data_IF_133958720897
#
_entry.id   IF_133958720897
#
_cell.length_a   1.000
_cell.length_b   1.000
_cell.length_c   1.000
_cell.angle_alpha   90.00
_cell.angle_beta   90.00
_cell.angle_gamma   90.00
#
_symmetry.space_group_name_H-M   'P 1'
#
loop_
_entity.id
_entity.type
_entity.pdbx_description
1 polymer ?
#
# COMPACT_ATOMS: atom_id res chain seq x y z
N UNK A 1 7.11 38.63 -10.25
CA UNK A 1 5.56 37.96 -9.65
C UNK A 1 5.22 36.72 -9.83
N UNK A 2 6.00 35.35 -9.31
CA UNK A 2 6.08 34.25 -9.73
C UNK A 2 6.50 33.40 -8.38
N UNK A 3 5.36 32.90 -7.52
CA UNK A 3 5.27 31.53 -6.86
C UNK A 3 4.81 31.03 -7.80
N UNK A 4 5.34 29.85 -8.28
CA UNK A 4 5.37 28.52 -8.35
C UNK A 4 5.82 27.33 -7.73
N UNK A 5 4.80 26.90 -6.65
CA UNK A 5 5.39 26.38 -5.70
C UNK A 5 4.31 24.96 -6.02
N UNK A 6 5.91 24.59 -6.82
CA UNK A 6 6.55 23.10 -7.75
C UNK A 6 6.55 21.93 -6.35
N UNK A 7 5.37 21.76 -5.77
CA UNK A 7 5.66 20.81 -5.09
C UNK A 7 5.81 19.29 -5.52
N UNK A 8 7.08 18.83 -6.52
CA UNK A 8 6.95 17.79 -6.84
C UNK A 8 7.65 16.63 -5.97
N UNK A 9 6.38 16.00 -5.79
CA UNK A 9 6.28 14.53 -4.67
C UNK A 9 7.47 13.44 -5.87
N UNK A 10 8.90 13.57 -5.68
CA UNK A 10 9.46 12.39 -5.95
C UNK A 10 9.14 11.40 -5.50
N UNK A 11 8.85 10.52 -6.49
CA UNK A 11 8.37 8.82 -5.92
C UNK A 11 9.89 8.12 -5.89
N UNK A 12 10.63 8.02 -5.29
CA UNK A 12 11.75 7.53 -5.94
C UNK A 12 12.68 7.09 -4.45
N UNK A 13 12.61 8.15 -3.44
CA UNK A 13 13.34 7.95 -2.13
C UNK A 13 13.24 7.63 -0.67
N UNK A 14 13.73 6.22 -0.64
CA UNK A 14 13.30 5.15 0.45
C UNK A 14 13.85 6.23 1.55
N UNK A 15 14.11 7.12 1.96
CA UNK A 15 14.41 7.93 3.39
C UNK A 15 14.86 6.62 4.36
N UNK A 16 16.18 7.22 4.83
CA UNK A 16 16.40 6.17 5.18
C UNK A 16 16.02 6.32 7.01
N UNK A 17 15.80 4.67 7.23
CA UNK A 17 14.65 4.22 9.04
C UNK A 17 14.53 5.52 9.74
N UNK A 18 15.81 6.82 10.31
CA UNK A 18 16.37 7.26 11.36
C UNK A 18 15.48 8.77 11.12
N UNK A 19 15.19 8.76 9.88
CA UNK A 19 14.43 10.40 9.03
C UNK A 19 13.07 9.79 8.95
N UNK A 20 12.92 9.00 8.63
CA UNK A 20 11.04 8.62 8.46
C UNK A 20 10.23 9.34 9.47
N UNK A 21 10.03 9.40 11.09
CA UNK A 21 9.72 9.36 11.56
C UNK A 21 9.31 11.10 12.38
N UNK A 22 10.84 11.82 11.56
CA UNK A 22 10.33 13.37 11.54
C UNK A 22 9.70 13.88 10.42
N UNK A 23 9.78 13.32 9.14
CA UNK A 23 9.16 13.06 7.93
C UNK A 23 7.15 13.01 8.20
N UNK A 24 7.26 12.01 9.07
CA UNK A 24 5.85 11.65 9.55
C UNK A 24 5.18 12.29 10.33
N UNK A 25 6.09 13.15 11.64
CA UNK A 25 4.98 13.46 13.03
C UNK A 25 3.83 13.79 12.70
N UNK A 26 3.21 14.83 11.62
CA UNK A 26 1.86 15.27 11.77
C UNK A 26 0.87 13.98 11.88
N UNK A 27 1.28 12.96 10.65
CA UNK A 27 0.59 11.78 10.17
C UNK A 27 0.63 10.45 11.52
N UNK A 28 2.00 10.72 12.25
CA UNK A 28 1.97 9.89 13.60
C UNK A 28 1.04 10.39 14.91
N UNK A 29 1.27 12.45 15.03
CA UNK A 29 0.57 12.80 15.65
C UNK A 29 -1.18 12.68 15.79
N UNK A 30 -1.51 12.76 14.11
CA UNK A 30 -3.41 12.34 14.05
C UNK A 30 -3.88 11.08 14.63
N UNK A 31 -2.86 10.26 13.87
CA UNK A 31 -3.29 8.11 14.13
C UNK A 31 -3.30 8.17 15.86
N UNK A 32 -2.32 8.99 16.49
CA UNK A 32 -2.20 9.08 18.01
C UNK A 32 -3.70 9.90 18.79
N UNK A 33 -3.91 10.71 18.17
CA UNK A 33 -5.17 11.42 18.32
C UNK A 33 -6.51 10.81 18.31
N UNK A 34 -6.36 10.01 17.24
CA UNK A 34 -7.60 9.11 17.10
C UNK A 34 -7.36 7.67 17.80
N UNK A 35 -6.72 7.28 18.70
CA UNK A 35 -6.28 6.36 20.07
C UNK A 35 -5.66 5.13 18.50
N UNK A 36 -5.12 5.54 17.55
CA UNK A 36 -4.52 4.09 17.17
C UNK A 36 -2.80 4.12 17.63
N UNK A 37 -2.36 2.96 18.02
CA UNK A 37 -1.20 2.76 18.46
C UNK A 37 -0.39 2.67 17.29
N UNK A 38 0.59 3.36 17.43
CA UNK A 38 1.83 3.57 16.44
C UNK A 38 3.11 3.69 17.15
N UNK A 39 4.32 3.29 16.47
CA UNK A 39 5.43 3.08 17.05
C UNK A 39 6.47 3.79 16.09
N UNK A 40 6.94 5.32 15.90
CA UNK A 40 7.27 6.02 14.72
C UNK A 40 8.84 4.98 14.56
N UNK A 41 9.66 4.28 15.27
CA UNK A 41 11.03 4.25 14.92
C UNK A 41 10.83 3.32 14.07
N UNK A 42 9.43 2.07 14.13
CA UNK A 42 9.26 1.37 13.28
C UNK A 42 9.17 1.40 12.09
N UNK A 43 8.26 2.53 12.00
CA UNK A 43 7.82 3.34 10.51
C UNK A 43 8.63 2.60 9.10
N UNK A 44 8.42 2.23 8.38
CA UNK A 44 8.92 2.42 6.88
C UNK A 44 8.55 3.28 6.14
N UNK A 45 7.12 3.30 6.16
CA UNK A 45 6.36 4.50 5.03
C UNK A 45 5.41 4.51 5.32
N UNK A 46 4.76 5.89 4.90
CA UNK A 46 3.45 6.07 5.17
C UNK A 46 2.39 6.98 4.04
N UNK A 47 1.39 7.11 3.76
CA UNK A 47 0.74 7.57 2.51
C UNK A 47 -0.36 8.56 3.34
N UNK A 48 -0.93 9.51 2.33
CA UNK A 48 -2.16 9.46 2.91
C UNK A 48 -2.89 9.25 1.34
N UNK A 49 -4.38 8.19 1.73
CA UNK A 49 -5.24 7.60 0.66
C UNK A 49 -5.46 8.48 -0.35
N UNK A 50 -6.64 8.38 -1.25
CA UNK A 50 -7.34 9.59 -1.65
C UNK A 50 -8.91 9.72 -0.83
N UNK A 51 -9.46 8.89 0.16
CA UNK A 51 -10.13 9.12 0.65
C UNK A 51 -10.31 9.89 2.02
N UNK A 52 -8.29 10.67 2.04
CA UNK A 52 -8.21 11.10 3.35
C UNK A 52 -7.49 10.33 4.44
N UNK A 53 -7.06 9.03 4.73
CA UNK A 53 -7.31 8.01 5.39
C UNK A 53 -5.47 7.80 5.80
N UNK A 54 -5.10 7.76 6.46
CA UNK A 54 -3.56 7.77 6.43
C UNK A 54 -3.32 6.46 6.42
N UNK A 55 -2.62 5.61 5.46
CA UNK A 55 -2.12 4.25 5.63
C UNK A 55 -0.57 4.39 5.63
N UNK A 56 -0.13 3.15 6.49
CA UNK A 56 1.81 2.98 6.99
C UNK A 56 1.68 1.46 6.87
N UNK A 57 3.10 1.29 6.75
CA UNK A 57 3.87 0.53 7.05
C UNK A 57 4.87 0.59 8.27
N UNK A 58 4.89 -1.05 8.46
CA UNK A 58 6.06 -0.76 9.97
C UNK A 58 6.89 -2.14 9.71
N UNK A 59 8.23 -2.20 10.24
CA UNK A 59 9.00 -3.53 9.95
C UNK A 59 8.22 -4.64 10.62
N UNK A 60 7.07 -4.96 11.41
CA UNK A 60 5.98 -5.78 11.29
C UNK A 60 6.54 -6.82 12.23
N UNK A 61 5.99 -8.42 11.96
CA UNK A 61 6.59 -9.60 12.48
C UNK A 61 6.20 -10.54 11.00
N UNK A 62 6.07 -12.03 11.82
CA UNK A 62 6.04 -12.98 10.57
C UNK A 62 4.71 -12.99 9.97
N UNK A 63 3.76 -12.32 10.62
CA UNK A 63 2.20 -12.32 10.68
C UNK A 63 1.45 -11.21 10.37
N UNK A 64 2.82 -9.75 10.25
CA UNK A 64 2.10 -8.28 9.83
C UNK A 64 2.88 -7.80 9.16
N UNK A 65 3.00 -6.98 8.43
CA UNK A 65 3.76 -5.85 8.19
C UNK A 65 4.93 -5.99 7.09
N UNK A 66 6.27 -5.27 7.23
CA UNK A 66 6.79 -5.57 6.79
C UNK A 66 7.90 -6.92 6.11
N UNK A 67 8.38 -7.46 7.53
CA UNK A 67 8.72 -8.83 7.56
C UNK A 67 7.88 -9.92 7.06
N UNK A 68 6.00 -9.69 7.14
CA UNK A 68 5.41 -10.81 6.78
C UNK A 68 5.21 -10.58 5.18
N UNK A 69 5.09 -9.40 4.25
CA UNK A 69 4.96 -9.05 3.34
C UNK A 69 6.61 -9.65 2.68
N UNK A 70 7.66 -9.43 2.92
CA UNK A 70 9.29 -10.09 2.26
C UNK A 70 9.33 -11.29 3.11
N UNK A 71 8.46 -12.45 3.43
CA UNK A 71 8.97 -13.41 3.51
C UNK A 71 9.12 -14.54 2.00
N UNK A 72 10.27 -15.37 2.18
CA UNK A 72 11.24 -15.71 0.89
C UNK A 72 9.73 -16.14 0.09
N UNK A 73 8.88 -16.95 0.53
CA UNK A 73 7.92 -17.54 -0.13
C UNK A 73 7.05 -16.79 -1.12
N UNK A 74 6.61 -15.53 -0.21
CA UNK A 74 5.94 -14.25 -0.98
C UNK A 74 6.85 -13.31 -1.50
N UNK A 75 8.04 -13.42 -1.97
CA UNK A 75 9.13 -13.00 -2.82
C UNK A 75 8.68 -13.37 -4.34
N UNK A 76 9.12 -14.72 -3.98
CA UNK A 76 9.34 -15.37 -5.12
C UNK A 76 8.21 -15.57 -5.63
N UNK A 77 6.89 -15.40 -5.49
CA UNK A 77 5.63 -14.96 -6.10
C UNK A 77 5.61 -13.57 -6.58
N UNK A 78 6.31 -12.62 -6.30
CA UNK A 78 6.16 -10.77 -6.46
C UNK A 78 7.56 -11.36 -7.74
N UNK A 79 8.75 -11.59 -7.65
CA UNK A 79 9.48 -12.08 -8.45
C UNK A 79 8.77 -12.93 -9.80
N UNK A 80 8.46 -14.30 -9.77
CA UNK A 80 7.70 -14.49 -10.49
C UNK A 80 6.71 -13.63 -11.48
N UNK A 81 6.34 -12.62 -11.04
CA UNK A 81 5.05 -11.65 -11.52
C UNK A 81 5.63 -10.64 -12.11
N UNK A 82 7.22 -10.39 -12.21
CA UNK A 82 8.10 -9.29 -12.43
C UNK A 82 7.88 -8.23 -11.73
N UNK A 83 7.96 -8.38 -10.15
CA UNK A 83 8.41 -7.61 -9.27
C UNK A 83 9.66 -8.03 -8.66
N UNK A 84 10.69 -7.50 -8.38
CA UNK A 84 12.03 -7.89 -8.00
C UNK A 84 11.85 -7.38 -6.09
N UNK A 85 12.68 -8.11 -5.40
CA UNK A 85 11.96 -7.45 -4.11
C UNK A 85 12.25 -6.55 -3.60
N UNK A 86 13.32 -6.05 -3.93
CA UNK A 86 13.39 -4.10 -3.69
C UNK A 86 12.22 -3.08 -4.20
N UNK A 87 11.84 -3.43 -5.32
CA UNK A 87 10.36 -2.70 -5.61
C UNK A 87 8.95 -3.35 -5.20
N UNK A 88 8.84 -4.15 -3.97
CA UNK A 88 7.90 -4.44 -3.35
C UNK A 88 7.18 -3.28 -2.50
N UNK A 89 7.80 -2.50 -1.83
CA UNK A 89 7.42 -1.80 -1.49
C UNK A 89 7.20 -0.50 -2.08
N UNK A 90 7.66 -0.56 -3.06
CA UNK A 90 7.21 0.86 -3.73
C UNK A 90 6.32 0.82 -4.50
N UNK A 91 5.68 -0.96 -5.32
CA UNK A 91 4.81 -1.12 -5.70
C UNK A 91 3.08 -1.49 -4.71
N UNK A 92 3.66 -1.56 -3.38
CA UNK A 92 2.33 -1.84 -2.32
C UNK A 92 2.05 -0.33 -2.56
N UNK A 93 2.79 0.55 -2.01
CA UNK A 93 2.25 1.82 -2.12
C UNK A 93 1.85 2.81 -3.44
N UNK A 94 2.20 2.58 -4.22
CA UNK A 94 1.90 2.57 -5.96
C UNK A 94 0.29 2.36 -6.14
N UNK A 95 0.52 0.63 -5.90
CA UNK A 95 -1.50 0.42 -6.17
C UNK A 95 -2.33 1.09 -5.29
N UNK A 96 -1.87 1.31 -3.82
CA UNK A 96 -2.81 1.78 -3.19
C UNK A 96 -3.26 3.23 -3.24
N UNK A 97 -2.37 4.04 -3.89
CA UNK A 97 -2.17 5.31 -3.72
C UNK A 97 -3.07 5.90 -5.28
N UNK A 98 -2.60 4.79 -6.07
CA UNK A 98 -3.17 5.21 -7.71
C UNK A 98 -3.59 4.09 -8.58
N UNK A 99 -3.87 2.64 -7.77
CA UNK A 99 -3.91 1.76 -8.55
C UNK A 99 -5.67 1.38 -8.43
N UNK A 100 -6.12 1.09 -9.73
CA UNK A 100 -7.67 0.61 -9.98
C UNK A 100 -8.19 -0.21 -8.84
N UNK A 101 -8.96 -0.49 -8.14
CA UNK A 101 -9.56 -1.04 -7.34
C UNK A 101 -10.38 -2.02 -8.13
N UNK A 102 -9.85 -3.54 -8.91
CA UNK A 102 -10.59 -4.76 -9.87
C UNK A 102 -11.11 -5.30 -9.19
N UNK A 103 -11.46 -5.81 -7.77
CA UNK A 103 -11.72 -6.70 -7.00
C UNK A 103 -11.50 -6.93 -5.74
N UNK A 104 -11.79 -8.54 -5.54
CA UNK A 104 -11.37 -8.53 -4.20
C UNK A 104 -10.53 -9.91 -4.16
N UNK A 105 -10.03 -10.89 -3.47
CA UNK A 105 -9.35 -12.29 -3.00
C UNK A 105 -9.88 -12.41 -1.80
N UNK A 106 -9.86 -13.69 -1.55
CA UNK A 106 -10.52 -14.33 -0.49
C UNK A 106 -12.07 -13.55 -0.05
N UNK A 107 -12.05 -13.25 0.96
CA UNK A 107 -13.51 -12.79 1.61
C UNK A 107 -13.62 -11.47 1.28
N UNK A 108 -12.72 -10.69 1.59
CA UNK A 108 -12.75 -9.14 1.59
C UNK A 108 -11.16 -8.55 1.20
N UNK A 109 -10.34 -9.20 0.93
CA UNK A 109 -8.92 -8.32 0.41
C UNK A 109 -8.99 -7.29 -1.11
N UNK A 110 -9.14 -6.31 -0.64
CA UNK A 110 -8.74 -5.49 -1.97
C UNK A 110 -8.13 -6.11 -3.09
N UNK A 111 -7.85 -5.88 -4.46
CA UNK A 111 -7.11 -5.96 -5.06
C UNK A 111 -7.22 -5.21 -6.02
N UNK A 112 -5.66 -4.26 -6.30
CA UNK A 112 -5.37 -3.34 -6.82
C UNK A 112 -4.68 -3.87 -8.06
N UNK A 113 -5.03 -2.79 -9.28
CA UNK A 113 -4.38 -2.94 -10.52
C UNK A 113 -3.81 -2.01 -11.21
N UNK A 114 -2.36 -1.63 -11.61
CA UNK A 114 -1.61 -0.20 -12.01
C UNK A 114 -0.92 -0.98 -13.16
N UNK A 115 -0.59 -0.01 -14.24
CA UNK A 115 0.53 -0.33 -14.65
C UNK A 115 1.62 0.76 -14.54
N UNK A 116 2.86 -0.19 -14.64
CA UNK A 116 3.98 0.52 -14.15
C UNK A 116 4.93 -0.49 -15.30
N UNK A 117 5.78 0.32 -15.81
CA UNK A 117 7.05 0.22 -16.61
C UNK A 117 6.29 -0.31 -18.36
N UNK A 118 5.23 -0.02 -18.71
CA UNK A 118 4.21 -0.60 -19.64
C UNK A 118 4.04 -2.08 -19.52
N UNK A 119 4.13 -2.76 -18.12
CA UNK A 119 3.52 -3.77 -17.45
C UNK A 119 2.38 -3.59 -16.50
N UNK A 120 1.43 -4.34 -17.09
CA UNK A 120 -0.16 -4.80 -15.86
C UNK A 120 0.59 -5.36 -14.44
N UNK A 121 0.36 -4.67 -12.92
CA UNK A 121 0.86 -5.21 -12.44
C UNK A 121 -0.90 -5.40 -11.30
N UNK A 122 -0.51 -6.62 -10.47
CA UNK A 122 -2.21 -6.34 -9.74
C UNK A 122 -1.46 -7.08 -8.29
N UNK A 123 -1.72 -6.34 -7.24
CA UNK A 123 -1.42 -6.82 -5.98
C UNK A 123 -2.95 -6.69 -5.25
N UNK A 124 -2.82 -7.66 -4.58
CA UNK A 124 -4.09 -7.97 -3.22
C UNK A 124 -3.31 -6.99 -2.04
N UNK A 125 -3.25 -6.19 -1.46
CA UNK A 125 -3.29 -5.37 -0.16
C UNK A 125 -4.19 -5.39 1.03
N UNK A 126 -3.92 -5.83 2.09
CA UNK A 126 -4.19 -6.06 3.05
C UNK A 126 -4.27 -4.81 4.30
N UNK A 127 -5.07 -3.72 4.26
CA UNK A 127 -5.07 -2.71 4.83
C UNK A 127 -6.29 -2.54 5.89
N UNK A 128 -5.72 -2.87 7.06
CA UNK A 128 -6.80 -3.31 8.42
C UNK A 128 -7.69 -1.71 8.65
N UNK A 129 -8.63 -1.74 9.81
CA UNK A 129 -9.43 -0.23 9.48
C UNK A 129 -8.68 1.00 10.17
N UNK A 130 -7.22 0.82 10.59
CA UNK A 130 -6.83 1.73 11.36
C UNK A 130 -5.91 2.47 10.20
N UNK A 131 -5.74 1.20 9.30
CA UNK A 131 -4.56 2.06 8.52
C UNK A 131 -3.49 1.02 8.30
N UNK A 132 -3.13 0.19 9.30
CA UNK A 132 -1.88 -0.59 8.70
C UNK A 132 -2.37 -1.38 7.84
N UNK A 133 -0.60 -1.66 7.10
CA UNK A 133 -0.59 -2.45 6.00
C UNK A 133 -0.32 -3.64 7.07
N UNK A 134 -0.98 -4.76 6.81
CA UNK A 134 -1.17 -6.36 7.58
C UNK A 134 -0.19 -7.11 6.18
N UNK A 135 -0.62 -6.94 4.69
CA UNK A 135 0.37 -7.66 4.68
C UNK A 135 -0.22 -7.56 2.95
N UNK A 136 0.35 -7.95 1.56
CA UNK A 136 0.14 -7.85 0.33
C UNK A 136 1.19 -9.40 -0.08
N UNK A 137 0.31 -9.39 -1.32
CA UNK A 137 0.24 -10.78 -2.31
C UNK A 137 0.50 -10.03 -4.10
N UNK A 138 1.28 -10.59 -5.00
CA UNK A 138 0.89 -10.32 -6.15
C UNK A 138 -0.27 -11.08 -6.62
N UNK A 139 -0.88 -10.84 -7.37
CA UNK A 139 -2.08 -11.96 -8.56
C UNK A 139 -2.21 -11.75 -9.61
N UNK A 140 -1.96 -12.76 -10.47
CA UNK A 140 -1.52 -12.96 -11.68
C UNK A 140 -2.81 -12.16 -12.68
N UNK A 141 -2.42 -12.20 -14.01
CA UNK A 141 -3.71 -11.19 -14.74
C UNK A 141 -4.54 -12.05 -15.01
N UNK A 142 -4.39 -13.77 -15.05
CA UNK A 142 -5.45 -14.67 -15.44
C UNK A 142 -6.31 -14.95 -14.49
N UNK A 143 -5.97 -14.79 -12.86
CA UNK A 143 -6.10 -15.26 -11.64
C UNK A 143 -7.88 -14.42 -11.70
N UNK A 144 -8.95 -14.97 -11.58
CA UNK A 144 -10.45 -14.72 -11.47
C UNK A 144 -10.74 -13.85 -9.80
N UNK A 145 -11.10 -12.43 -10.04
CA UNK A 145 -11.36 -11.70 -8.81
C UNK A 145 -12.89 -10.99 -8.22
N UNK A 146 -12.74 -11.37 -7.38
CA UNK A 146 -14.73 -11.44 -7.01
C UNK A 146 -14.90 -9.78 -7.41
N UNK A 147 -15.89 -9.74 -8.06
CA UNK A 147 -16.27 -7.62 -8.16
C UNK A 147 -16.65 -7.84 -6.68
N UNK A 148 -16.68 -5.95 -6.39
CA UNK A 148 -17.19 -5.80 -5.25
C UNK A 148 -18.53 -6.65 -4.69
N UNK A 149 -18.69 -6.89 -3.83
CA UNK A 149 -19.81 -7.31 -3.12
C UNK A 149 -20.79 -6.34 -3.25
N UNK A 150 -20.56 -5.06 -2.97
CA UNK A 150 -21.74 -3.21 -2.56
C UNK A 150 -21.32 -3.17 -3.77
N UNK A 151 -20.82 -3.06 -5.17
CA UNK A 151 -21.34 -2.60 -6.31
C UNK A 151 -22.48 -3.46 -7.04
N UNK A 152 -22.95 -4.42 -6.42
CA UNK A 152 -24.29 -5.20 -6.93
C UNK A 152 -25.54 -4.15 -6.59
N UNK A 153 -25.39 -3.42 -6.06
CA UNK A 153 -26.52 -2.26 -5.72
C UNK A 153 -25.85 -0.95 -6.64
N UNK A 154 -25.42 -0.92 -7.30
CA UNK A 154 -25.62 0.46 -8.22
C UNK A 154 -24.80 0.30 -9.78
N UNK A 155 -26.13 -0.65 -10.14
CA UNK A 155 -26.67 -0.33 -11.27
C UNK A 155 -28.54 -0.05 -11.53
N UNK A 156 -28.55 1.15 -11.94
CA UNK A 156 -30.08 1.35 -12.38
C UNK A 156 -29.97 2.57 -11.17
N UNK A 157 -29.47 4.23 -11.16
CA UNK A 157 -30.33 5.25 -11.50
C UNK A 157 -30.11 6.32 -12.45
#
# INVERSE_FOLDING_TARGET
MTDTDGRSHDPGSAAPVGDAAAHYADWVAELRLHGTRINPKKIIRMTRLRDGRIAWLEIGSKTAGLAHILEPAKVDNFERLGTPRERIVDLVFTVIERGRLIGYHGADRPVYEIVIDGSTRRVAVDVSKNGFIVGAHPVGLRRKVRPNRDRRNFREL
#
